data_IF_717865478585
#
_entry.id   IF_717865478585
#
_cell.length_a   1.000
_cell.length_b   1.000
_cell.length_c   1.000
_cell.angle_alpha   90.00
_cell.angle_beta   90.00
_cell.angle_gamma   90.00
#
_symmetry.space_group_name_H-M   'P 1'
#
loop_
_entity.id
_entity.type
_entity.pdbx_description
1 polymer ?
#
# COMPACT_ATOMS: atom_id res chain seq x y z
N UNK A 1 10.97 9.66 -78.69
CA UNK A 1 9.75 10.41 -79.62
C UNK A 1 8.40 10.90 -79.71
N UNK A 2 8.05 12.08 -78.82
CA UNK A 2 6.81 12.58 -78.76
C UNK A 2 5.65 12.00 -79.29
N UNK A 3 4.92 11.88 -78.53
CA UNK A 3 3.25 12.37 -78.50
C UNK A 3 2.25 11.97 -78.09
N UNK A 4 1.46 12.98 -77.60
CA UNK A 4 0.38 13.24 -77.68
C UNK A 4 -1.28 12.88 -77.01
N UNK A 5 -1.20 14.00 -76.64
CA UNK A 5 -2.31 14.18 -75.68
C UNK A 5 -3.59 13.58 -76.34
N UNK A 6 -4.31 12.89 -76.00
CA UNK A 6 -6.16 13.02 -76.50
C UNK A 6 -7.01 12.76 -75.60
N UNK A 7 -8.42 13.73 -75.32
CA UNK A 7 -8.95 14.08 -74.18
C UNK A 7 -10.37 13.22 -74.93
N UNK A 8 -11.25 12.10 -74.60
CA UNK A 8 -12.33 12.05 -74.57
C UNK A 8 -13.42 12.40 -73.83
N UNK A 9 -14.20 13.13 -73.93
CA UNK A 9 -15.49 13.41 -73.27
C UNK A 9 -16.37 12.68 -73.43
N UNK A 10 -17.04 11.85 -71.92
CA UNK A 10 -18.16 11.44 -72.35
C UNK A 10 -19.27 11.84 -71.56
N UNK A 11 -20.20 12.54 -71.48
CA UNK A 11 -21.04 13.34 -70.51
C UNK A 11 -22.65 12.43 -70.17
N UNK A 12 -22.97 12.39 -68.95
CA UNK A 12 -24.18 12.65 -68.44
C UNK A 12 -24.11 12.56 -66.68
N UNK A 13 -25.19 13.43 -66.00
CA UNK A 13 -25.36 14.63 -65.40
C UNK A 13 -25.05 14.34 -63.72
N UNK A 14 -24.54 14.33 -63.11
CA UNK A 14 -24.71 14.40 -61.88
C UNK A 14 -23.69 15.66 -61.30
N UNK A 15 -24.08 16.33 -60.48
CA UNK A 15 -23.38 17.40 -59.48
C UNK A 15 -22.58 16.80 -58.84
N UNK A 16 -20.96 16.46 -58.81
CA UNK A 16 -19.96 16.12 -58.38
C UNK A 16 -19.44 16.85 -57.75
N UNK A 17 -18.80 17.23 -56.43
CA UNK A 17 -17.88 17.85 -55.66
C UNK A 17 -16.37 17.22 -56.48
N UNK A 18 -15.22 17.97 -56.67
CA UNK A 18 -13.83 17.20 -57.04
C UNK A 18 -13.24 17.05 -55.60
N UNK A 19 -13.53 15.83 -55.68
CA UNK A 19 -12.30 15.07 -54.70
C UNK A 19 -10.73 14.87 -55.23
N UNK A 20 -10.03 15.86 -55.13
CA UNK A 20 -8.41 16.43 -55.72
C UNK A 20 -7.99 14.78 -54.58
N UNK A 21 -7.77 14.08 -55.27
CA UNK A 21 -6.83 13.10 -54.49
C UNK A 21 -5.43 13.32 -54.24
N UNK A 22 -5.07 13.80 -53.40
CA UNK A 22 -3.36 13.94 -52.83
C UNK A 22 -2.99 13.43 -52.25
N UNK A 23 -1.48 13.03 -53.21
CA UNK A 23 -0.54 12.33 -53.13
C UNK A 23 -0.33 11.79 -51.47
N UNK A 24 0.01 10.54 -51.28
CA UNK A 24 0.00 9.82 -49.83
C UNK A 24 1.53 10.26 -49.11
N UNK A 25 2.35 11.33 -49.38
CA UNK A 25 3.60 11.97 -49.77
C UNK A 25 3.67 13.10 -48.31
N UNK A 26 2.58 13.43 -48.61
CA UNK A 26 2.79 14.87 -48.17
C UNK A 26 2.20 15.14 -46.37
N UNK A 27 1.16 13.67 -45.77
CA UNK A 27 1.19 13.98 -44.17
C UNK A 27 1.93 13.36 -44.00
N UNK A 28 3.24 12.86 -43.54
CA UNK A 28 4.17 12.05 -43.06
C UNK A 28 5.04 13.37 -42.60
N UNK A 29 4.43 14.77 -41.93
CA UNK A 29 5.08 15.49 -40.77
C UNK A 29 4.78 16.09 -39.74
N UNK A 30 3.43 15.60 -38.86
CA UNK A 30 2.82 15.92 -37.72
C UNK A 30 1.94 14.83 -36.64
N UNK A 31 2.85 13.53 -37.43
CA UNK A 31 2.39 12.59 -36.20
C UNK A 31 3.37 12.57 -35.21
N UNK A 32 4.13 13.29 -33.93
CA UNK A 32 4.79 13.34 -32.65
C UNK A 32 4.28 11.63 -32.20
N UNK A 33 4.46 10.54 -33.00
CA UNK A 33 4.46 9.34 -31.91
C UNK A 33 5.16 9.58 -30.72
N UNK A 34 4.39 9.59 -29.69
CA UNK A 34 4.81 9.56 -28.00
C UNK A 34 5.35 7.91 -28.45
N UNK A 35 6.52 7.86 -27.69
CA UNK A 35 7.13 6.21 -27.94
C UNK A 35 6.90 6.32 -26.50
N UNK A 36 5.36 5.39 -26.33
CA UNK A 36 5.41 4.82 -25.20
C UNK A 36 6.36 3.40 -25.01
N UNK A 37 6.82 3.05 -23.93
CA UNK A 37 7.84 1.94 -23.60
C UNK A 37 6.77 1.12 -23.88
N UNK A 38 6.93 -0.33 -23.88
CA UNK A 38 6.61 -1.47 -23.61
C UNK A 38 5.42 -1.63 -22.71
N UNK A 39 5.24 -0.55 -21.95
CA UNK A 39 4.12 -0.82 -20.33
C UNK A 39 2.99 0.15 -21.20
N UNK A 40 3.24 1.27 -22.14
CA UNK A 40 1.98 2.06 -22.84
C UNK A 40 2.53 3.65 -21.95
N UNK A 41 3.08 4.30 -21.17
CA UNK A 41 3.69 5.01 -20.93
C UNK A 41 4.66 6.54 -21.80
N UNK A 42 3.53 7.52 -21.78
CA UNK A 42 4.12 8.70 -22.25
C UNK A 42 5.68 9.14 -21.32
N UNK A 43 6.45 9.62 -21.38
CA UNK A 43 7.34 10.42 -20.91
C UNK A 43 6.61 11.57 -20.11
N UNK A 44 7.38 11.81 -18.58
CA UNK A 44 6.28 13.20 -17.90
C UNK A 44 7.30 14.79 -18.66
N UNK A 45 6.39 14.57 -19.54
CA UNK A 45 6.51 16.00 -20.46
C UNK A 45 6.02 16.92 -20.00
N UNK A 46 5.42 17.38 -18.54
CA UNK A 46 4.17 18.36 -18.04
C UNK A 46 4.93 18.79 -16.86
N UNK A 47 5.45 19.99 -16.70
CA UNK A 47 5.77 19.98 -15.45
C UNK A 47 4.97 20.19 -14.67
N UNK A 48 3.58 20.73 -14.64
CA UNK A 48 2.65 20.43 -13.44
C UNK A 48 2.54 18.94 -12.79
N UNK A 49 2.63 18.19 -14.06
CA UNK A 49 1.87 16.87 -13.67
C UNK A 49 3.65 16.43 -12.52
N UNK A 50 4.70 16.76 -13.09
CA UNK A 50 5.84 16.50 -11.91
C UNK A 50 5.89 17.50 -10.30
N UNK A 51 4.78 18.33 -10.68
CA UNK A 51 4.60 19.43 -9.55
C UNK A 51 3.73 18.30 -8.45
N UNK A 52 2.67 17.85 -9.50
CA UNK A 52 1.78 17.24 -8.43
C UNK A 52 2.00 16.13 -7.71
N UNK A 53 2.92 14.85 -8.62
CA UNK A 53 3.73 14.15 -7.95
C UNK A 53 4.31 13.75 -6.96
N UNK A 54 5.28 15.41 -6.97
CA UNK A 54 5.96 15.85 -5.89
C UNK A 54 5.24 15.64 -4.83
N UNK A 55 4.03 16.99 -4.78
CA UNK A 55 3.20 17.57 -3.80
C UNK A 55 2.33 16.17 -2.96
N UNK A 56 2.31 15.09 -3.98
CA UNK A 56 1.60 14.71 -3.61
C UNK A 56 2.71 12.92 -2.48
N UNK A 57 4.02 13.40 -3.11
CA UNK A 57 4.96 12.52 -2.09
C UNK A 57 5.37 12.93 -1.05
N UNK A 58 5.36 14.41 -1.37
CA UNK A 58 5.56 15.11 0.03
C UNK A 58 4.45 15.07 1.26
N UNK A 59 3.46 14.52 1.10
CA UNK A 59 2.19 14.46 2.27
C UNK A 59 1.95 13.21 2.65
N UNK A 60 2.39 12.50 1.15
CA UNK A 60 1.33 10.89 1.53
C UNK A 60 2.40 10.32 2.02
N UNK A 61 4.05 10.46 1.52
CA UNK A 61 4.69 9.00 1.66
C UNK A 61 4.89 9.20 3.08
N UNK A 62 5.64 10.11 4.04
CA UNK A 62 6.20 10.49 5.44
C UNK A 62 5.26 9.61 5.85
N UNK A 63 3.53 10.36 5.93
CA UNK A 63 2.69 9.33 7.05
C UNK A 63 2.86 8.16 6.74
N UNK A 64 2.80 7.42 5.72
CA UNK A 64 2.33 6.31 5.04
C UNK A 64 3.79 5.53 5.68
N UNK A 65 4.79 5.70 5.21
CA UNK A 65 6.64 5.61 5.80
C UNK A 65 6.07 5.43 7.33
N UNK A 66 5.68 6.50 8.40
CA UNK A 66 5.87 6.51 9.73
C UNK A 66 4.74 5.36 10.21
N UNK A 67 3.30 5.45 9.51
CA UNK A 67 2.74 4.22 9.80
C UNK A 67 3.30 2.82 9.81
N UNK A 68 3.88 2.72 8.74
CA UNK A 68 4.14 1.28 8.62
C UNK A 68 5.74 1.12 8.87
N UNK A 69 6.56 1.64 9.46
CA UNK A 69 7.68 1.86 10.31
C UNK A 69 6.92 1.32 11.68
N UNK A 70 5.97 2.30 12.17
CA UNK A 70 5.51 1.71 13.62
C UNK A 70 4.53 0.17 13.95
N UNK A 71 4.16 -0.26 12.79
CA UNK A 71 3.25 -1.21 12.06
C UNK A 71 4.51 -2.44 12.65
N UNK A 72 5.96 -2.12 12.32
CA UNK A 72 6.48 -2.81 12.38
C UNK A 72 7.67 -3.08 13.68
N UNK A 73 7.47 -1.89 13.85
CA UNK A 73 7.68 -1.48 15.19
C UNK A 73 7.45 -2.32 16.81
N UNK A 74 5.65 -2.38 16.66
CA UNK A 74 4.82 -3.38 17.34
C UNK A 74 5.09 -5.02 17.24
N UNK A 75 5.39 -5.54 16.38
CA UNK A 75 5.48 -6.52 16.19
C UNK A 75 7.01 -6.69 16.30
N UNK A 76 7.92 -6.30 16.45
CA UNK A 76 9.26 -6.67 17.23
C UNK A 76 9.04 -6.15 18.56
N UNK A 77 7.76 -5.40 18.99
CA UNK A 77 7.76 -5.41 20.62
C UNK A 77 7.97 -6.27 21.10
N UNK A 78 7.41 -7.76 20.91
CA UNK A 78 6.99 -8.61 21.24
C UNK A 78 8.60 -9.82 22.02
N UNK A 79 9.21 -9.69 20.58
CA UNK A 79 10.99 -10.23 20.35
C UNK A 79 11.66 -9.50 21.60
N UNK A 80 11.63 -8.09 21.42
CA UNK A 80 12.30 -7.47 22.20
C UNK A 80 11.80 -7.34 23.71
N UNK A 81 10.79 -7.33 24.47
CA UNK A 81 10.20 -7.85 25.31
C UNK A 81 10.39 -8.74 25.92
N UNK A 82 10.80 -9.66 25.55
CA UNK A 82 11.44 -11.03 25.59
C UNK A 82 12.71 -11.09 26.81
N UNK A 83 13.16 -10.01 26.38
CA UNK A 83 14.94 -9.67 26.46
C UNK A 83 14.92 -9.08 27.96
N UNK A 84 13.73 -8.56 28.37
CA UNK A 84 13.94 -8.02 29.62
C UNK A 84 12.69 -8.41 30.63
N UNK A 85 12.92 -10.02 30.75
CA UNK A 85 12.04 -11.14 31.07
C UNK A 85 10.61 -11.14 31.59
N UNK A 86 9.97 -10.62 30.20
CA UNK A 86 8.79 -10.87 30.36
C UNK A 86 8.51 -12.36 30.32
N UNK A 87 9.07 -13.44 30.47
CA UNK A 87 9.01 -14.82 30.53
C UNK A 87 9.15 -15.48 31.92
N UNK A 88 9.91 -14.44 32.20
CA UNK A 88 9.68 -14.77 33.91
C UNK A 88 8.09 -14.26 34.75
N UNK A 89 7.79 -13.05 34.72
CA UNK A 89 6.94 -12.28 35.32
C UNK A 89 5.53 -12.29 34.73
N UNK A 90 5.13 -13.54 33.34
CA UNK A 90 4.02 -13.64 32.69
C UNK A 90 4.42 -15.67 33.27
N UNK A 91 5.42 -15.95 34.19
CA UNK A 91 5.54 -17.74 33.87
C UNK A 91 5.24 -18.20 32.62
N UNK A 92 5.72 -18.25 31.60
CA UNK A 92 5.50 -18.49 30.26
C UNK A 92 6.24 -19.94 30.41
N UNK A 93 5.84 -20.65 29.74
CA UNK A 93 6.34 -22.32 29.74
C UNK A 93 6.56 -22.50 28.06
N UNK A 94 7.74 -23.22 27.99
CA UNK A 94 8.31 -23.65 27.24
C UNK A 94 7.34 -23.06 25.55
N UNK A 95 6.60 -23.73 24.86
CA UNK A 95 6.22 -23.37 23.48
C UNK A 95 5.36 -22.22 23.65
N UNK A 96 4.85 -21.34 25.34
CA UNK A 96 3.77 -20.96 24.47
C UNK A 96 4.35 -19.11 24.37
N UNK A 97 5.26 -18.98 24.80
CA UNK A 97 6.15 -17.39 23.90
C UNK A 97 5.57 -17.95 22.19
N UNK A 98 5.94 -18.96 21.75
CA UNK A 98 5.88 -19.53 20.29
C UNK A 98 4.79 -18.89 20.08
N UNK A 99 3.76 -19.68 20.63
CA UNK A 99 2.10 -19.78 20.16
C UNK A 99 1.32 -18.27 20.11
N UNK A 100 1.87 -17.32 20.96
CA UNK A 100 1.33 -15.90 21.44
C UNK A 100 2.04 -15.54 20.08
N UNK A 101 3.37 -15.50 19.32
CA UNK A 101 3.71 -14.97 18.05
C UNK A 101 2.83 -15.50 17.16
N UNK A 102 2.53 -16.71 16.93
CA UNK A 102 1.84 -17.54 15.95
C UNK A 102 0.06 -16.84 15.81
N UNK A 103 -0.66 -17.39 16.79
CA UNK A 103 -1.72 -16.37 16.85
C UNK A 103 -2.35 -15.24 16.53
N UNK A 104 -1.10 -14.21 16.74
CA UNK A 104 -1.17 -13.01 15.54
C UNK A 104 -1.63 -12.96 14.36
N UNK A 105 -1.14 -13.88 13.54
CA UNK A 105 -0.97 -14.47 12.09
C UNK A 105 -2.47 -15.04 12.35
N UNK A 106 -2.88 -16.06 12.90
CA UNK A 106 -4.49 -16.24 12.83
C UNK A 106 -5.38 -15.38 12.81
N UNK A 107 -5.37 -14.22 13.68
CA UNK A 107 -6.00 -13.12 14.00
C UNK A 107 -5.95 -12.34 12.62
N UNK A 108 -4.82 -12.03 11.83
CA UNK A 108 -4.85 -11.53 10.84
C UNK A 108 -5.01 -12.27 9.59
N UNK A 109 -5.23 -13.29 9.11
CA UNK A 109 -5.56 -14.46 7.93
C UNK A 109 -7.14 -14.60 8.17
N UNK A 110 -7.48 -14.27 9.70
CA UNK A 110 -9.19 -14.33 9.45
C UNK A 110 -9.82 -13.06 8.72
N UNK A 111 -9.33 -11.84 9.17
CA UNK A 111 -9.62 -10.54 8.92
C UNK A 111 -9.09 -9.93 7.58
N UNK A 112 -7.91 -10.07 6.88
CA UNK A 112 -7.47 -10.17 5.83
C UNK A 112 -8.73 -9.98 4.81
N UNK A 113 -8.96 -11.15 4.25
CA UNK A 113 -10.17 -11.22 3.48
C UNK A 113 -11.28 -10.39 3.18
N UNK A 114 -11.87 -10.46 4.87
CA UNK A 114 -12.93 -9.63 5.06
C UNK A 114 -12.85 -7.87 4.84
N UNK A 115 -11.28 -7.87 5.40
CA UNK A 115 -11.08 -5.93 5.48
C UNK A 115 -10.66 -5.77 3.47
N UNK A 116 -10.34 -6.58 2.77
CA UNK A 116 -9.97 -6.09 1.28
C UNK A 116 -11.21 -6.12 0.69
N UNK A 117 -12.36 -6.57 1.36
CA UNK A 117 -14.02 -6.28 0.74
C UNK A 117 -14.32 -5.23 1.21
N UNK A 118 -14.23 -4.66 2.58
CA UNK A 118 -14.84 -3.73 3.03
C UNK A 118 -14.00 -2.07 2.55
N UNK A 119 -12.97 -1.95 2.18
CA UNK A 119 -11.81 -1.02 1.68
C UNK A 119 -12.23 -0.48 0.52
N UNK A 120 -12.66 -1.87 -0.63
CA UNK A 120 -13.52 -1.35 -1.80
C UNK A 120 -14.40 -0.49 -1.57
N UNK A 121 -15.53 -0.57 -0.10
CA UNK A 121 -16.64 0.17 0.24
C UNK A 121 -16.89 1.24 0.92
N UNK A 122 -15.37 1.60 2.07
CA UNK A 122 -15.39 2.58 2.79
C UNK A 122 -13.97 3.53 2.41
N UNK A 123 -13.91 4.70 2.87
CA UNK A 123 -13.01 5.68 2.72
C UNK A 123 -11.21 5.16 3.30
N UNK A 124 -10.46 4.63 2.61
CA UNK A 124 -9.25 3.96 3.01
C UNK A 124 -8.47 4.81 3.94
N UNK A 125 -8.37 6.71 4.14
CA UNK A 125 -8.18 7.06 5.31
C UNK A 125 -8.55 6.81 6.48
N UNK A 126 -10.39 7.23 6.71
CA UNK A 126 -10.77 6.76 7.89
C UNK A 126 -10.58 5.43 8.67
N UNK A 127 -10.76 4.42 7.51
CA UNK A 127 -10.79 2.97 7.41
C UNK A 127 -9.14 2.64 8.70
N UNK A 128 -8.53 3.13 7.79
CA UNK A 128 -6.86 2.32 8.34
C UNK A 128 -6.63 3.50 9.82
N UNK A 129 -6.98 4.89 9.94
CA UNK A 129 -6.67 5.81 10.78
C UNK A 129 -7.36 4.78 11.97
N UNK A 130 -8.47 4.65 11.76
CA UNK A 130 -9.47 3.79 13.13
C UNK A 130 -8.84 2.49 13.35
N UNK A 131 -8.30 1.65 12.35
CA UNK A 131 -7.75 0.05 12.43
C UNK A 131 -6.46 1.03 13.55
N UNK A 132 -5.86 1.68 13.09
CA UNK A 132 -4.64 1.84 13.68
C UNK A 132 -4.60 2.42 15.09
N UNK A 133 -5.90 3.53 15.53
CA UNK A 133 -5.99 3.65 17.06
C UNK A 133 -6.34 2.61 17.79
N UNK A 134 -7.25 1.63 17.53
CA UNK A 134 -7.56 0.35 17.96
C UNK A 134 -6.96 -0.01 18.00
N UNK A 135 -5.97 -0.83 17.39
CA UNK A 135 -4.89 -1.33 17.33
C UNK A 135 -3.55 -0.68 18.41
N UNK A 136 -3.19 0.65 18.38
CA UNK A 136 -2.89 1.57 19.49
C UNK A 136 -3.62 1.55 20.97
N UNK A 137 -4.39 1.00 21.11
CA UNK A 137 -4.89 0.64 22.26
C UNK A 137 -5.16 -0.69 22.55
N UNK A 138 -5.00 -1.55 22.17
CA UNK A 138 -5.17 -2.85 22.39
C UNK A 138 -3.60 -3.40 22.63
N UNK A 139 -2.36 -2.29 21.57
CA UNK A 139 -0.33 -2.52 22.48
C UNK A 139 -0.46 -1.81 23.72
N UNK A 140 -0.92 -0.95 24.14
CA UNK A 140 -0.95 -0.24 25.44
C UNK A 140 -1.43 -1.72 26.28
N UNK A 141 -2.92 -1.66 25.99
CA UNK A 141 -3.47 -2.52 27.24
C UNK A 141 -2.71 -3.88 27.07
N UNK A 142 -1.84 -4.15 26.77
CA UNK A 142 -0.46 -5.84 26.31
C UNK A 142 0.04 -4.96 27.60
N UNK A 143 0.72 -4.04 28.01
CA UNK A 143 0.78 -3.58 29.19
C UNK A 143 0.87 -3.94 30.28
N UNK A 144 -0.40 -4.11 30.37
CA UNK A 144 -1.48 -4.46 32.02
C UNK A 144 -1.44 -6.31 31.65
N UNK A 145 -1.03 -6.53 30.98
CA UNK A 145 -1.08 -8.08 30.95
C UNK A 145 -0.23 -9.02 31.89
N UNK A 146 -1.19 -9.62 33.18
CA UNK A 146 -0.22 -10.53 34.03
C UNK A 146 -0.36 -12.07 33.70
N UNK A 147 -0.86 -12.54 32.81
CA UNK A 147 -1.12 -13.51 32.18
C UNK A 147 -0.84 -14.39 30.87
N UNK A 148 -1.19 -15.21 30.83
CA UNK A 148 -0.38 -16.30 29.50
C UNK A 148 -1.81 -15.64 28.52
N UNK A 149 -2.82 -16.13 29.03
CA UNK A 149 -4.01 -15.99 28.73
C UNK A 149 -4.82 -14.81 27.91
N UNK A 150 -4.37 -13.77 28.79
CA UNK A 150 -4.76 -12.43 28.64
C UNK A 150 -3.37 -11.85 27.40
N UNK A 151 -2.54 -12.39 27.59
CA UNK A 151 -1.35 -12.05 26.55
C UNK A 151 -1.67 -12.48 24.99
N UNK A 152 -2.16 -14.26 25.06
CA UNK A 152 -2.70 -14.27 23.59
C UNK A 152 -3.73 -13.54 22.87
N UNK A 153 -4.36 -13.04 24.11
CA UNK A 153 -6.14 -12.42 23.74
C UNK A 153 -5.51 -11.34 23.27
N UNK A 154 -5.16 -10.61 23.91
CA UNK A 154 -3.89 -9.23 23.17
C UNK A 154 -3.45 -9.76 22.00
N UNK A 155 -2.83 -10.23 21.74
CA UNK A 155 -2.42 -10.71 20.41
C UNK A 155 -2.94 -11.15 19.63
N UNK A 156 -4.48 -11.58 19.33
CA UNK A 156 -5.33 -12.12 18.89
C UNK A 156 -6.30 -10.94 18.08
N UNK A 157 -6.54 -9.90 19.28
CA UNK A 157 -7.27 -8.78 18.61
C UNK A 157 -6.16 -7.80 18.07
N UNK A 158 -4.91 -7.95 18.27
CA UNK A 158 -4.06 -7.25 17.69
C UNK A 158 -3.84 -7.57 16.19
N UNK A 159 -3.83 -8.43 15.67
CA UNK A 159 -3.83 -9.40 14.44
C UNK A 159 -5.31 -9.01 13.67
N UNK A 160 -6.20 -9.34 14.66
CA UNK A 160 -7.28 -8.58 13.59
C UNK A 160 -7.49 -7.10 13.54
N UNK A 161 -6.71 -6.24 14.38
CA UNK A 161 -7.21 -4.97 14.21
C UNK A 161 -6.39 -4.22 13.18
N UNK A 162 -5.20 -5.38 12.70
CA UNK A 162 -3.78 -5.00 12.33
C UNK A 162 -3.78 -5.25 10.43
N UNK A 163 -4.66 -6.11 10.40
CA UNK A 163 -4.84 -7.36 9.18
C UNK A 163 -5.34 -5.83 7.89
N UNK A 164 -6.12 -5.09 8.14
CA UNK A 164 -6.52 -4.36 6.90
C UNK A 164 -5.62 -3.38 6.60
N UNK A 165 -4.26 -3.26 7.94
CA UNK A 165 -3.74 -1.68 7.42
C UNK A 165 -2.84 -1.97 6.04
N UNK A 166 -1.76 -3.50 5.62
CA UNK A 166 -1.07 -2.79 4.49
C UNK A 166 -2.37 -3.15 2.97
N UNK A 167 -3.27 -4.10 3.41
CA UNK A 167 -4.19 -3.82 2.12
C UNK A 167 -4.70 -2.17 1.50
N UNK A 168 -4.82 -1.47 3.13
CA UNK A 168 -5.11 -0.49 3.13
C UNK A 168 -4.80 0.92 2.58
N UNK A 169 -3.20 0.43 2.78
CA UNK A 169 -1.89 1.70 2.15
C UNK A 169 -1.42 1.31 0.95
N UNK A 170 -1.77 0.09 0.68
CA UNK A 170 -1.29 -0.28 -0.57
C UNK A 170 -2.33 -0.07 -2.27
N UNK A 171 -3.77 -0.33 -1.41
CA UNK A 171 -5.28 0.82 -2.37
C UNK A 171 -5.11 1.90 -2.19
N UNK A 172 -4.75 2.82 -0.91
CA UNK A 172 -4.19 4.21 -1.24
C UNK A 172 -3.61 4.81 -1.63
N UNK A 173 -2.04 3.52 -2.17
CA UNK A 173 -1.05 3.96 -2.93
C UNK A 173 -1.70 3.78 -4.95
N UNK A 174 -2.31 2.87 -4.22
CA UNK A 174 -3.02 2.64 -5.87
C UNK A 174 -3.97 3.67 -6.62
N UNK A 175 -4.59 4.15 -5.54
CA UNK A 175 -5.51 5.21 -6.17
C UNK A 175 -4.93 7.19 -6.45
N UNK A 176 -3.64 7.12 -5.79
CA UNK A 176 -2.91 8.62 -6.00
C UNK A 176 -1.69 8.25 -6.80
N UNK A 177 -1.17 7.21 -7.36
CA UNK A 177 -0.35 6.84 -8.19
C UNK A 177 -0.31 5.90 -8.95
N UNK A 178 0.39 5.88 -10.03
CA UNK A 178 0.45 5.15 -11.55
C UNK A 178 1.39 4.22 -11.58
N UNK A 179 1.04 2.78 -11.98
CA UNK A 179 1.64 1.65 -12.03
C UNK A 179 3.28 1.64 -11.66
N UNK A 180 4.02 2.55 -12.58
CA UNK A 180 5.36 2.52 -12.85
C UNK A 180 5.88 3.12 -11.82
N UNK A 181 5.06 3.93 -11.09
CA UNK A 181 5.34 4.76 -9.79
C UNK A 181 5.43 4.14 -8.15
N UNK A 182 4.15 3.43 -8.66
CA UNK A 182 3.56 2.61 -7.25
C UNK A 182 4.69 1.55 -6.91
N UNK A 183 5.02 0.77 -7.33
CA UNK A 183 6.67 0.20 -7.59
C UNK A 183 7.55 0.66 -6.80
N UNK A 184 8.01 1.54 -6.77
CA UNK A 184 8.86 2.20 -6.25
C UNK A 184 8.88 3.04 -5.34
N UNK A 185 7.42 3.42 -5.06
CA UNK A 185 6.88 3.67 -3.56
C UNK A 185 6.30 2.86 -2.44
N UNK A 186 6.08 1.85 -3.28
CA UNK A 186 6.45 0.50 -1.97
C UNK A 186 7.70 0.22 -1.79
N UNK A 187 8.59 -0.09 -2.30
CA UNK A 187 10.10 0.17 -2.16
C UNK A 187 10.14 0.51 -0.96
N UNK A 188 9.96 2.04 -1.04
CA UNK A 188 10.32 3.05 -0.31
C UNK A 188 9.77 2.91 0.95
N UNK A 189 8.19 2.30 1.08
CA UNK A 189 7.53 1.75 2.49
C UNK A 189 7.93 0.70 3.16
N UNK A 190 8.84 -0.37 2.34
CA UNK A 190 9.57 -1.49 2.66
C UNK A 190 10.79 -0.98 3.33
N UNK A 191 11.46 -0.07 2.86
CA UNK A 191 12.36 0.92 4.16
C UNK A 191 12.07 0.56 5.30
N UNK A 192 11.22 1.11 5.58
CA UNK A 192 10.52 1.79 6.52
C UNK A 192 10.51 0.28 7.62
N UNK A 193 9.85 -1.24 7.45
CA UNK A 193 10.10 -1.96 7.79
C UNK A 193 11.78 -2.28 8.24
N UNK A 194 12.64 -2.32 7.33
CA UNK A 194 13.80 -2.63 7.35
C UNK A 194 14.99 -1.61 8.64
N UNK A 195 14.26 -0.22 8.41
CA UNK A 195 14.73 1.01 9.48
C UNK A 195 14.22 0.38 10.84
N UNK A 196 12.89 0.03 11.37
CA UNK A 196 11.86 -0.13 12.04
C UNK A 196 12.58 -1.24 13.20
N UNK A 197 12.76 -2.48 11.90
CA UNK A 197 13.56 -3.91 12.61
C UNK A 197 14.73 -3.24 13.50
N UNK A 198 15.48 -2.49 12.37
CA UNK A 198 17.42 -2.09 13.20
C UNK A 198 16.76 -1.15 14.35
N UNK A 199 16.08 -0.15 14.26
CA UNK A 199 15.63 0.59 15.65
C UNK A 199 15.15 0.22 16.75
N UNK A 200 13.97 -1.08 16.88
CA UNK A 200 13.15 -0.96 17.29
C UNK A 200 14.02 -1.98 18.81
N UNK A 201 15.51 -2.79 18.47
CA UNK A 201 16.54 -3.07 19.57
C UNK A 201 17.16 -1.78 20.40
N UNK A 202 17.45 -1.08 19.76
CA UNK A 202 17.92 0.71 20.41
C UNK A 202 16.71 1.15 21.10
N UNK A 203 15.35 0.89 20.80
CA UNK A 203 14.45 2.18 21.31
C UNK A 203 14.06 1.13 22.78
N UNK A 204 14.16 0.08 22.47
CA UNK A 204 14.19 -1.35 23.52
C UNK A 204 15.02 -1.61 25.08
N UNK A 205 16.19 -1.04 24.32
CA UNK A 205 17.64 -0.93 25.47
C UNK A 205 17.42 0.28 25.93
N UNK A 206 17.06 1.35 25.20
CA UNK A 206 17.20 2.79 25.80
C UNK A 206 15.66 2.47 26.98
N UNK A 207 14.87 2.32 26.72
CA UNK A 207 13.27 1.74 27.23
C UNK A 207 13.86 1.19 28.42
N UNK A 208 14.48 -0.10 28.53
CA UNK A 208 14.73 -0.96 29.38
C UNK A 208 16.18 0.01 30.79
N UNK A 209 17.45 0.39 30.11
CA UNK A 209 18.08 1.37 30.53
C UNK A 209 17.83 2.46 31.57
N UNK A 210 16.35 2.92 31.33
CA UNK A 210 15.89 4.46 31.53
C UNK A 210 14.74 4.32 32.81
N UNK A 211 13.82 3.27 32.07
CA UNK A 211 12.15 3.00 32.74
C UNK A 211 12.71 1.64 33.66
N UNK A 212 13.47 1.15 33.78
CA UNK A 212 12.87 -0.36 34.55
C UNK A 212 12.84 0.16 36.05
N UNK A 213 11.71 -0.95 36.43
CA UNK A 213 11.33 -0.27 37.77
C UNK A 213 10.51 1.08 37.89
N UNK A 214 10.40 1.97 36.81
CA UNK A 214 10.02 3.39 37.20
C UNK A 214 8.72 3.26 37.44
N UNK A 215 8.22 3.86 38.31
CA UNK A 215 6.82 3.68 39.01
C UNK A 215 6.52 2.20 39.33
N UNK A 216 7.27 1.10 39.25
CA UNK A 216 6.85 -0.43 39.70
C UNK A 216 6.41 -1.25 38.50
N UNK A 217 6.82 -0.46 37.27
CA UNK A 217 6.56 -1.35 36.15
C UNK A 217 7.90 -1.95 35.39
N UNK A 218 8.11 -3.37 35.01
CA UNK A 218 8.68 -3.85 34.11
C UNK A 218 8.93 -2.80 33.29
N UNK A 219 10.98 -3.27 32.68
CA UNK A 219 10.66 -2.25 31.17
C UNK A 219 10.06 -2.52 30.33
N UNK A 220 9.79 -3.42 29.97
CA UNK A 220 9.10 -4.26 28.81
C UNK A 220 7.41 -3.90 28.83
N UNK A 221 6.57 -3.34 29.96
CA UNK A 221 5.33 -2.31 30.05
C UNK A 221 5.46 -1.33 29.84
N UNK A 222 6.63 -0.49 29.72
CA UNK A 222 6.88 1.06 29.08
C UNK A 222 7.44 0.77 27.59
N UNK A 223 7.78 -0.67 27.59
CA UNK A 223 8.22 -0.13 25.96
C UNK A 223 7.00 -0.10 24.98
N UNK A 224 5.29 -1.12 25.36
CA UNK A 224 4.32 -1.15 24.92
C UNK A 224 3.97 -0.25 24.92
N UNK A 225 4.08 0.58 26.62
CA UNK A 225 2.99 1.85 26.68
C UNK A 225 3.65 3.03 25.97
N UNK A 226 4.62 3.57 25.50
CA UNK A 226 5.48 4.15 24.50
C UNK A 226 5.31 3.99 22.91
N UNK A 227 5.33 2.46 22.68
CA UNK A 227 5.01 2.34 21.51
C UNK A 227 3.59 2.49 21.06
N UNK A 228 2.57 2.00 21.63
CA UNK A 228 1.09 2.50 21.80
C UNK A 228 0.89 4.05 21.67
N UNK A 229 1.37 4.74 22.76
CA UNK A 229 1.27 6.24 22.45
C UNK A 229 1.57 7.21 21.47
N UNK A 230 2.82 6.79 21.14
CA UNK A 230 3.69 7.28 19.77
C UNK A 230 2.61 6.63 18.63
N UNK A 231 2.06 5.14 18.33
CA UNK A 231 1.39 4.88 17.29
C UNK A 231 -0.12 5.25 17.40
N UNK A 232 -0.63 6.11 18.38
CA UNK A 232 -2.11 6.53 18.33
C UNK A 232 -1.87 7.97 18.22
N UNK A 233 -0.73 8.70 18.62
CA UNK A 233 -0.18 9.98 18.13
C UNK A 233 -0.17 9.33 16.82
N UNK A 234 0.39 9.10 15.91
CA UNK A 234 0.70 8.93 14.42
C UNK A 234 -0.46 8.68 13.95
N UNK A 235 -1.44 7.46 14.35
CA UNK A 235 -2.40 7.44 13.63
C UNK A 235 -4.13 8.73 13.84
N UNK A 236 -3.92 9.49 14.85
CA UNK A 236 -4.30 10.81 15.32
C UNK A 236 -4.23 11.77 13.97
N UNK A 237 -2.53 12.08 13.95
CA UNK A 237 -2.06 12.90 12.64
C UNK A 237 -2.62 12.51 11.63
N UNK A 238 -2.14 10.55 11.42
CA UNK A 238 -2.88 10.43 10.22
C UNK A 238 -4.54 10.27 9.68
N UNK A 239 -5.00 10.31 10.78
CA UNK A 239 -6.71 11.07 10.72
C UNK A 239 -7.03 12.15 9.69
N UNK A 240 -6.31 13.45 10.48
CA UNK A 240 -6.26 14.75 9.87
C UNK A 240 -5.07 15.02 8.62
N UNK A 241 -4.25 14.07 8.09
CA UNK A 241 -3.52 14.05 6.85
C UNK A 241 -3.21 13.20 5.31
N UNK A 242 -3.83 12.12 5.91
CA UNK A 242 -4.24 10.86 4.67
C UNK A 242 -5.22 11.08 4.04
N UNK A 243 -5.22 12.25 2.74
CA UNK A 243 -6.27 12.17 1.78
C UNK A 243 -7.23 11.17 1.41
N UNK A 244 -8.35 11.18 1.31
CA UNK A 244 -9.46 10.10 1.22
C UNK A 244 -9.30 9.85 -0.20
N UNK A 245 -9.66 10.55 -1.38
CA UNK A 245 -10.04 10.92 -2.54
C UNK A 245 -9.24 11.84 -3.49
N UNK A 246 -8.67 11.54 -4.82
CA UNK A 246 -8.19 12.45 -5.60
C UNK A 246 -9.13 13.53 -5.76
N UNK A 247 -10.38 13.35 -5.98
CA UNK A 247 -11.15 14.15 -6.16
C UNK A 247 -11.61 15.07 -5.24
N UNK A 248 -11.85 14.76 -4.18
CA UNK A 248 -11.83 15.16 -3.05
C UNK A 248 -10.98 15.93 -1.92
N UNK A 249 -10.04 16.15 -2.07
CA UNK A 249 -8.69 16.04 -1.77
C UNK A 249 -8.42 17.64 -1.36
N UNK A 250 -8.49 18.40 -0.15
CA UNK A 250 -8.82 19.32 0.63
C UNK A 250 -7.93 20.54 0.11
N UNK A 251 -6.81 19.68 0.22
CA UNK A 251 -4.97 20.80 -0.75
C UNK A 251 -4.84 20.75 -2.10
N UNK A 252 -5.63 19.82 -2.78
CA UNK A 252 -5.40 20.36 -4.40
C UNK A 252 -6.20 21.26 -4.74
N UNK A 253 -5.45 21.82 -5.50
CA UNK A 253 -6.20 22.41 -6.31
C UNK A 253 -7.50 22.05 -7.17
N UNK A 254 -8.09 22.90 -7.90
CA UNK A 254 -9.38 22.26 -8.60
C UNK A 254 -8.37 21.24 -10.30
N UNK A 255 -7.65 22.29 -10.86
CA UNK A 255 -6.72 21.88 -11.86
C UNK A 255 -6.11 20.84 -11.53
N UNK A 256 -5.15 20.75 -10.15
CA UNK A 256 -4.08 19.44 -9.43
C UNK A 256 -5.25 18.71 -9.74
N UNK A 257 -6.21 18.49 -8.99
CA UNK A 257 -7.95 17.34 -8.80
C UNK A 257 -7.67 16.82 -10.02
N UNK A 258 -8.42 18.00 -11.12
CA UNK A 258 -8.82 17.48 -12.65
C UNK A 258 -7.69 16.30 -13.09
N UNK A 259 -6.17 17.06 -13.11
CA UNK A 259 -4.86 16.05 -13.69
C UNK A 259 -4.79 14.90 -13.26
N UNK A 260 -4.87 15.14 -11.61
CA UNK A 260 -4.80 13.45 -10.56
C UNK A 260 -5.47 12.33 -11.28
N UNK A 261 -6.73 12.61 -11.49
CA UNK A 261 -8.06 11.84 -11.71
C UNK A 261 -8.03 11.66 -13.21
N UNK A 262 -7.56 12.64 -14.34
CA UNK A 262 -7.27 12.30 -15.55
C UNK A 262 -6.22 11.19 -15.87
N UNK A 263 -5.00 11.13 -15.22
CA UNK A 263 -3.60 10.54 -14.86
C UNK A 263 -3.73 8.93 -14.24
N UNK A 264 -5.04 8.99 -13.74
CA UNK A 264 -5.37 7.65 -13.05
C UNK A 264 -6.22 7.30 -14.22
N UNK A 265 -6.97 7.71 -14.79
CA UNK A 265 -8.25 7.11 -15.79
C UNK A 265 -7.47 6.22 -17.01
N UNK A 266 -6.05 7.43 -17.31
CA UNK A 266 -5.49 7.19 -18.54
C UNK A 266 -4.62 5.80 -17.80
N UNK A 267 -4.15 5.31 -16.92
CA UNK A 267 -3.95 4.25 -16.53
C UNK A 267 -4.70 3.07 -16.09
N UNK A 268 -5.58 3.27 -15.66
CA UNK A 268 -7.16 2.24 -15.69
C UNK A 268 -7.74 1.94 -16.75
N UNK A 269 -7.40 2.58 -17.71
CA UNK A 269 -8.08 2.12 -19.45
C UNK A 269 -7.85 0.40 -19.52
N UNK A 270 -8.76 -0.23 -19.05
CA UNK A 270 -8.34 -1.52 -19.07
C UNK A 270 -8.83 -2.52 -18.10
N UNK A 271 -9.23 -2.31 -16.71
CA UNK A 271 -9.51 -2.96 -15.87
C UNK A 271 -10.75 -1.82 -14.83
N UNK A 272 -11.96 -1.83 -15.58
CA UNK A 272 -13.39 -2.12 -14.52
C UNK A 272 -13.56 -3.41 -13.85
N UNK A 273 -13.56 -2.80 -12.90
CA UNK A 273 -13.69 -4.39 -12.38
C UNK A 273 -15.59 -4.46 -12.28
N UNK A 274 -16.18 -4.63 -13.07
CA UNK A 274 -17.26 -5.09 -13.50
C UNK A 274 -17.49 -6.69 -12.63
N UNK A 275 -17.55 -6.36 -11.38
CA UNK A 275 -17.62 -7.99 -10.75
C UNK A 275 -18.02 -7.74 -9.02
N UNK A 276 -19.27 -8.22 -8.81
CA UNK A 276 -19.23 -8.14 -7.12
C UNK A 276 -18.06 -8.45 -6.57
N UNK A 277 -17.68 -8.13 -5.31
CA UNK A 277 -16.34 -8.44 -5.02
C UNK A 277 -16.43 -9.61 -4.22
N UNK A 278 -17.09 -10.74 -4.46
CA UNK A 278 -17.21 -12.13 -4.12
C UNK A 278 -16.89 -12.64 -5.58
N UNK A 279 -17.28 -12.22 -6.62
CA UNK A 279 -17.02 -12.67 -7.87
C UNK A 279 -15.68 -12.42 -7.80
N UNK A 280 -15.15 -11.47 -7.52
CA UNK A 280 -13.56 -11.37 -7.87
C UNK A 280 -13.00 -12.41 -6.61
N UNK A 281 -12.92 -12.80 -5.70
CA UNK A 281 -12.57 -13.21 -4.73
C UNK A 281 -12.67 -15.08 -5.31
N UNK A 282 -13.78 -15.21 -5.57
CA UNK A 282 -14.33 -16.60 -6.78
C UNK A 282 -12.79 -16.87 -7.44
N UNK A 283 -13.08 -15.56 -8.61
CA UNK A 283 -12.35 -15.96 -9.73
C UNK A 283 -10.45 -15.97 -8.96
N UNK A 284 -10.67 -15.25 -8.31
CA UNK A 284 -8.71 -15.26 -7.74
C UNK A 284 -8.47 -16.68 -7.35
N UNK A 285 -9.28 -17.22 -6.38
CA UNK A 285 -9.12 -18.10 -5.67
C UNK A 285 -9.23 -19.51 -6.96
N UNK A 286 -10.10 -19.54 -8.15
CA UNK A 286 -10.18 -20.25 -9.24
C UNK A 286 -8.71 -20.27 -10.32
N UNK A 287 -7.72 -18.65 -10.13
CA UNK A 287 -7.44 -18.62 -10.95
C UNK A 287 -5.68 -19.49 -10.80
N UNK A 288 -5.08 -20.57 -11.25
CA UNK A 288 -4.22 -21.25 -11.17
C UNK A 288 -2.86 -19.88 -10.90
N UNK A 289 -2.72 -19.49 -11.49
CA UNK A 289 -1.69 -18.57 -11.59
C UNK A 289 -1.16 -17.82 -10.35
N UNK A 290 -2.32 -17.61 -9.54
CA UNK A 290 -2.55 -17.15 -8.08
C UNK A 290 -1.99 -18.71 -7.15
N UNK A 291 -2.22 -19.24 -7.51
CA UNK A 291 -1.78 -20.89 -6.77
C UNK A 291 -0.67 -20.89 -6.95
N UNK A 292 0.56 -20.86 -8.06
CA UNK A 292 1.43 -20.93 -8.79
C UNK A 292 2.09 -20.09 -7.73
N UNK A 293 2.02 -18.47 -7.99
CA UNK A 293 2.62 -17.55 -7.16
C UNK A 293 2.95 -18.19 -5.49
N UNK A 294 1.64 -18.06 -5.14
CA UNK A 294 1.67 -18.94 -3.44
C UNK A 294 2.37 -20.37 -3.12
N UNK A 295 2.50 -20.61 -4.35
CA UNK A 295 3.42 -22.28 -4.08
C UNK A 295 4.98 -21.51 -4.58
N UNK A 296 5.06 -21.03 -5.03
CA UNK A 296 6.63 -20.55 -5.59
C UNK A 296 7.09 -19.45 -4.28
N UNK A 297 6.06 -18.64 -3.30
CA UNK A 297 6.78 -17.85 -2.09
C UNK A 297 6.75 -19.01 -1.36
N UNK A 298 5.95 -20.13 -0.96
CA UNK A 298 5.98 -21.16 -0.17
C UNK A 298 7.76 -22.18 -0.41
N UNK A 299 7.88 -22.31 -1.88
CA UNK A 299 8.57 -22.86 -1.77
C UNK A 299 10.06 -22.29 -1.78
N UNK A 300 9.99 -21.32 -1.87
CA UNK A 300 11.70 -20.35 -1.85
C UNK A 300 12.30 -20.99 -0.24
N UNK A 301 11.99 -22.08 0.34
CA UNK A 301 12.74 -22.70 0.92
C UNK A 301 14.29 -22.45 0.84
N UNK A 302 15.36 -21.98 1.27
CA UNK A 302 16.54 -21.37 1.14
C UNK A 302 16.78 -22.94 0.91
N UNK A 303 17.39 -23.69 -0.10
CA UNK A 303 18.83 -24.19 -0.87
C UNK A 303 20.17 -23.84 -0.03
N UNK A 304 19.91 -24.05 1.30
CA UNK A 304 21.53 -23.90 1.87
C UNK A 304 21.80 -25.13 1.73
N UNK A 305 22.91 -25.77 1.38
CA UNK A 305 23.69 -26.76 1.26
C UNK A 305 24.36 -27.04 2.92
N UNK A 306 23.86 -27.48 3.81
CA UNK A 306 24.59 -27.83 4.98
C UNK A 306 26.01 -27.94 5.29
N UNK A 307 26.78 -27.69 5.42
CA UNK A 307 28.27 -27.87 5.57
C UNK A 307 28.54 -29.27 5.74
#
# INVERSE_FOLDING_TARGET
MTSKTEKSQGTHPDGDIKVDVLHDDDVKKDIVRVQGDYSGAVAKSDPAEIALVRKLDFRIMPILWAMYFLNYLDRNALPQARLNNLEKDLNLKGLQYNTAISILFVGYLLMQVPSNMFLTRTRPSIYMSVCMIIWASISAATAGVKNYSGLVACRFFLGFAEAPFYPGALYLLSIFYTRKELATRISLLYTGQVVSTGCSGLIAAATFSTLDGARGLAGWQWLFIIEGAVTALVAMFGFFLLPDDPSRTRWLTEAERALAVERIRRDTVGKQAQGSTWDGLKQACQDPRTWLFCLMQNLHIPLTPSP
#
